data_IF_252823417376
#
_entry.id   IF_252823417376
#
_cell.length_a   1.000
_cell.length_b   1.000
_cell.length_c   1.000
_cell.angle_alpha   90.00
_cell.angle_beta   90.00
_cell.angle_gamma   90.00
#
_symmetry.space_group_name_H-M   'P 1'
#
loop_
_entity.id
_entity.type
_entity.pdbx_description
1 polymer ?
#
# COMPACT_ATOMS: atom_id res chain seq x y z
N UNK A 1 -22.58 24.52 15.04
CA UNK A 1 -21.50 24.90 15.99
C UNK A 1 -20.48 24.13 15.43
N UNK A 2 -19.44 24.90 14.62
CA UNK A 2 -18.08 23.96 13.97
C UNK A 2 -17.25 23.75 15.29
N UNK A 3 -16.95 22.77 15.21
CA UNK A 3 -15.68 23.00 16.08
C UNK A 3 -14.64 23.33 16.06
N UNK A 4 -14.03 24.40 16.43
CA UNK A 4 -12.88 25.07 16.33
C UNK A 4 -11.85 24.20 16.11
N UNK A 5 -11.12 23.46 15.13
CA UNK A 5 -10.40 22.45 15.52
C UNK A 5 -8.81 23.75 15.19
N UNK A 6 -7.87 23.35 15.69
CA UNK A 6 -6.78 23.95 16.28
C UNK A 6 -5.78 24.19 14.46
N UNK A 7 -5.41 25.02 14.32
CA UNK A 7 -4.71 24.91 13.36
C UNK A 7 -3.45 24.09 13.32
N UNK A 8 -2.99 23.47 14.12
CA UNK A 8 -2.13 22.73 14.78
C UNK A 8 -2.64 21.24 14.02
N UNK A 9 -4.21 21.34 14.78
CA UNK A 9 -4.77 19.32 14.19
C UNK A 9 -5.13 19.70 12.66
N UNK A 10 -5.16 20.62 12.21
CA UNK A 10 -5.12 20.49 11.02
C UNK A 10 -4.32 21.09 10.00
N UNK A 11 -3.15 21.11 10.44
CA UNK A 11 -1.87 20.66 9.75
C UNK A 11 -0.84 19.99 10.14
N UNK A 12 -1.37 18.44 11.18
CA UNK A 12 -0.68 17.38 11.11
C UNK A 12 -0.59 16.27 10.17
N UNK A 13 0.66 15.62 9.65
CA UNK A 13 0.71 15.34 8.51
C UNK A 13 1.01 14.20 8.54
N UNK A 14 0.16 12.85 8.43
CA UNK A 14 1.48 11.46 8.98
C UNK A 14 1.34 10.77 7.74
N UNK A 15 1.42 11.15 6.80
CA UNK A 15 2.31 10.38 4.89
C UNK A 15 3.59 9.94 5.00
N UNK A 16 4.28 11.03 5.67
CA UNK A 16 5.66 10.93 5.91
C UNK A 16 6.43 9.68 6.64
N UNK A 17 5.51 9.00 7.85
CA UNK A 17 6.09 8.30 8.57
C UNK A 17 5.48 6.54 7.82
N UNK A 18 4.03 7.05 7.20
CA UNK A 18 3.34 5.61 6.47
C UNK A 18 4.53 5.67 5.33
N UNK A 19 4.47 6.49 4.38
CA UNK A 19 5.09 6.05 3.16
C UNK A 19 6.67 5.08 3.69
N UNK A 20 7.39 5.76 4.50
CA UNK A 20 8.61 5.23 5.33
C UNK A 20 8.02 3.78 5.58
N UNK A 21 7.23 3.76 6.59
CA UNK A 21 6.98 2.34 6.93
C UNK A 21 6.24 0.94 5.83
N UNK A 22 5.45 1.62 4.70
CA UNK A 22 5.25 0.59 3.73
C UNK A 22 6.53 0.26 2.95
N UNK A 23 7.41 1.43 2.28
CA UNK A 23 8.70 1.01 1.94
C UNK A 23 9.63 0.05 2.69
N UNK A 24 9.74 0.00 3.95
CA UNK A 24 10.28 -0.52 4.39
C UNK A 24 10.16 -2.10 4.89
N UNK A 25 8.73 -2.02 4.95
CA UNK A 25 8.42 -3.49 5.20
C UNK A 25 8.04 -4.30 3.36
N UNK A 26 7.52 -3.33 2.46
CA UNK A 26 7.70 -4.10 1.21
C UNK A 26 9.11 -4.80 0.96
N UNK A 27 9.88 -3.56 1.41
CA UNK A 27 11.47 -3.94 0.75
C UNK A 27 12.11 -5.39 1.60
N UNK A 28 11.38 -5.66 2.92
CA UNK A 28 11.60 -6.37 3.64
C UNK A 28 10.74 -8.10 3.12
N UNK A 29 9.85 -7.56 2.65
CA UNK A 29 8.68 -8.93 2.18
C UNK A 29 9.35 -9.24 0.77
N UNK A 30 10.25 -8.27 -0.28
CA UNK A 30 10.80 -8.96 -1.33
C UNK A 30 11.83 -9.66 -1.14
N UNK A 31 12.98 -9.14 -0.25
CA UNK A 31 14.40 -10.21 0.63
C UNK A 31 13.82 -11.50 0.30
N UNK A 32 12.85 -11.41 1.51
CA UNK A 32 12.00 -12.95 1.86
C UNK A 32 11.64 -13.56 0.54
N UNK A 33 11.22 -13.16 -0.32
CA UNK A 33 10.58 -14.01 -1.64
C UNK A 33 12.18 -14.39 -2.57
N UNK A 34 12.82 -12.87 -2.51
CA UNK A 34 14.10 -13.57 -3.31
C UNK A 34 14.99 -14.72 -2.26
N UNK A 35 14.83 -14.88 -1.29
CA UNK A 35 15.51 -16.24 -0.29
C UNK A 35 14.79 -16.86 -0.74
N UNK A 36 13.74 -17.02 -0.62
CA UNK A 36 13.03 -18.60 -0.94
C UNK A 36 12.85 -18.83 -2.40
N UNK A 37 12.89 -18.09 -3.65
CA UNK A 37 13.53 -18.61 -4.72
C UNK A 37 14.96 -19.08 -5.20
N UNK A 38 15.63 -18.30 -4.18
CA UNK A 38 16.98 -19.05 -4.05
C UNK A 38 17.45 -20.51 -3.18
N UNK A 39 16.40 -20.22 -2.79
CA UNK A 39 16.92 -21.31 -1.40
C UNK A 39 16.32 -23.06 -2.52
N UNK A 40 14.93 -22.64 -2.84
CA UNK A 40 14.32 -23.65 -3.97
C UNK A 40 15.23 -24.12 -5.21
N UNK A 41 15.55 -22.59 -5.74
CA UNK A 41 16.54 -23.19 -6.99
C UNK A 41 17.93 -23.72 -7.13
N UNK A 42 18.64 -23.17 -5.60
CA UNK A 42 19.55 -23.98 -5.49
C UNK A 42 19.71 -25.55 -4.56
N UNK A 43 18.86 -25.55 -3.98
CA UNK A 43 18.49 -26.48 -3.04
C UNK A 43 17.29 -27.88 -3.34
N UNK A 44 16.52 -27.37 -3.80
CA UNK A 44 15.45 -28.29 -4.54
C UNK A 44 15.60 -28.56 -6.15
N UNK A 45 16.19 -28.09 -6.69
CA UNK A 45 16.26 -27.95 -8.24
C UNK A 45 15.34 -28.21 -8.88
N UNK A 46 14.13 -27.75 -8.43
CA UNK A 46 12.84 -27.97 -9.43
C UNK A 46 12.29 -26.59 -9.17
N UNK A 47 12.08 -25.60 -10.51
CA UNK A 47 11.64 -24.96 -10.37
C UNK A 47 10.06 -25.24 -10.79
N UNK A 48 9.20 -25.59 -10.16
CA UNK A 48 7.58 -25.70 -9.98
C UNK A 48 6.81 -24.58 -10.46
N UNK A 49 5.42 -24.57 -10.48
CA UNK A 49 4.76 -23.29 -10.82
C UNK A 49 4.49 -22.85 -9.41
N UNK A 50 4.55 -23.54 -8.47
CA UNK A 50 4.67 -22.67 -6.94
C UNK A 50 5.59 -21.42 -6.68
N UNK A 51 6.99 -21.46 -7.26
CA UNK A 51 7.74 -20.13 -7.61
C UNK A 51 7.49 -19.18 -8.59
N UNK A 52 6.36 -19.74 -9.90
CA UNK A 52 5.47 -18.75 -10.62
C UNK A 52 4.40 -17.87 -9.84
N UNK A 53 3.98 -18.71 -9.07
CA UNK A 53 2.64 -18.03 -8.36
C UNK A 53 3.26 -16.45 -7.45
N UNK A 54 4.61 -17.16 -6.58
CA UNK A 54 4.85 -16.48 -5.57
C UNK A 54 5.56 -15.40 -6.07
N UNK A 55 6.21 -15.06 -7.39
CA UNK A 55 6.88 -14.31 -8.19
C UNK A 55 5.63 -13.56 -8.30
N UNK A 56 4.48 -13.58 -9.13
CA UNK A 56 3.08 -12.96 -9.05
C UNK A 56 2.31 -12.67 -8.00
N UNK A 57 2.26 -13.04 -6.82
CA UNK A 57 1.73 -12.65 -6.18
C UNK A 57 3.37 -11.57 -5.05
N UNK A 58 4.12 -11.62 -5.53
CA UNK A 58 4.71 -10.34 -5.08
C UNK A 58 4.74 -9.28 -6.24
N UNK A 59 4.64 -9.35 -7.37
CA UNK A 59 3.93 -8.22 -8.02
C UNK A 59 3.25 -7.71 -7.66
N UNK A 60 2.00 -8.37 -7.09
CA UNK A 60 0.95 -7.98 -7.28
C UNK A 60 0.55 -7.28 -5.97
N UNK A 61 1.51 -7.66 -5.12
CA UNK A 61 1.77 -6.87 -3.99
C UNK A 61 2.55 -5.51 -3.61
N UNK A 62 3.25 -5.42 -4.98
CA UNK A 62 4.12 -4.24 -5.43
C UNK A 62 2.97 -3.29 -6.27
N UNK A 63 2.27 -3.87 -6.59
CA UNK A 63 0.98 -3.18 -7.38
C UNK A 63 0.02 -2.68 -6.10
N UNK A 64 -0.26 -3.78 -5.29
CA UNK A 64 -0.99 -2.96 -3.96
C UNK A 64 -0.43 -1.19 -3.11
N UNK A 65 1.31 -1.89 -3.25
CA UNK A 65 1.78 -0.67 -2.76
C UNK A 65 1.63 0.61 -3.43
N UNK A 66 1.63 0.53 -4.41
CA UNK A 66 1.78 1.61 -5.26
C UNK A 66 0.65 2.86 -5.09
N UNK A 67 -0.80 1.61 -5.44
CA UNK A 67 -2.12 2.39 -4.79
C UNK A 67 -1.97 3.02 -3.28
N UNK A 68 -1.59 2.10 -2.43
CA UNK A 68 -1.86 2.87 -1.52
C UNK A 68 -0.87 4.43 -1.22
N UNK A 69 0.56 4.00 -2.11
CA UNK A 69 0.71 5.59 -2.03
C UNK A 69 0.34 6.79 -3.04
N UNK A 70 -0.58 6.58 -3.90
CA UNK A 70 -1.66 7.13 -4.57
C UNK A 70 -2.45 7.51 -3.71
N UNK A 71 -3.08 7.00 -2.61
CA UNK A 71 -4.26 7.14 -1.30
C UNK A 71 -3.37 8.21 -0.64
N UNK A 72 -2.33 7.82 -0.35
CA UNK A 72 -1.63 9.15 0.84
C UNK A 72 -1.38 10.31 -0.59
N UNK A 73 -1.03 10.37 -1.49
CA UNK A 73 -0.40 11.56 -2.60
C UNK A 73 -2.22 12.07 -2.16
N UNK A 74 -2.93 11.78 -2.86
CA UNK A 74 -3.83 12.54 -2.78
C UNK A 74 -5.18 13.18 -1.53
N UNK A 75 -4.27 12.71 -0.18
CA UNK A 75 -4.32 13.21 1.21
C UNK A 75 -4.68 12.45 2.55
N UNK A 76 -5.10 11.35 2.22
CA UNK A 76 -5.48 10.54 3.26
C UNK A 76 -4.40 10.19 4.68
N UNK A 77 -3.21 11.57 4.69
CA UNK A 77 -2.38 11.55 5.78
C UNK A 77 -2.69 12.57 6.35
N UNK A 78 -4.11 13.80 5.89
CA UNK A 78 -4.50 14.71 6.78
C UNK A 78 -5.56 14.58 7.26
N UNK A 79 -5.90 15.46 8.00
CA UNK A 79 -7.44 15.10 9.29
C UNK A 79 -8.36 15.15 8.56
N UNK A 80 -9.72 14.42 7.94
CA UNK A 80 -10.50 14.48 7.38
C UNK A 80 -11.36 15.75 7.48
N UNK A 81 -11.27 16.76 8.39
CA UNK A 81 -11.77 18.21 8.31
C UNK A 81 -11.16 18.95 7.43
N UNK A 82 -9.80 18.79 6.78
CA UNK A 82 -9.05 19.46 6.23
C UNK A 82 -9.48 18.87 4.67
N UNK A 83 -9.60 18.03 4.78
CA UNK A 83 -10.17 17.55 2.91
C UNK A 83 -11.81 17.52 2.69
N UNK A 84 -12.52 17.94 3.72
CA UNK A 84 -14.01 18.22 3.76
C UNK A 84 -14.20 19.26 2.87
N UNK A 85 -13.33 20.11 2.96
CA UNK A 85 -13.55 21.17 2.23
C UNK A 85 -13.78 21.01 0.29
N UNK A 86 -13.09 19.74 0.06
CA UNK A 86 -12.52 20.16 -0.91
C UNK A 86 -13.19 18.61 -1.55
N UNK A 87 -14.54 18.32 -2.20
CA UNK A 87 -15.39 17.21 -2.31
C UNK A 87 -14.96 15.79 -3.41
N UNK A 88 -14.04 16.84 -4.42
CA UNK A 88 -13.59 15.79 -5.26
C UNK A 88 -12.57 15.07 -5.06
N UNK A 89 -11.35 15.94 -4.23
CA UNK A 89 -10.34 14.97 -3.38
C UNK A 89 -10.96 13.84 -2.55
N UNK A 90 -12.22 13.96 -2.02
CA UNK A 90 -12.45 12.85 -1.39
C UNK A 90 -12.86 11.60 -2.03
N UNK A 91 -13.74 12.43 -3.20
CA UNK A 91 -14.28 10.96 -4.00
C UNK A 91 -13.18 10.23 -4.35
N UNK A 92 -12.24 11.10 -4.76
CA UNK A 92 -10.50 10.34 -5.52
C UNK A 92 -9.86 9.49 -4.62
N UNK A 93 -9.87 9.91 -3.69
CA UNK A 93 -9.36 9.08 -2.25
C UNK A 93 -10.27 7.66 -2.29
N UNK A 94 -11.54 7.91 -2.50
CA UNK A 94 -12.23 6.63 -2.31
C UNK A 94 -12.15 5.46 -2.76
N UNK A 95 -12.31 6.00 -4.31
CA UNK A 95 -11.63 5.41 -5.59
C UNK A 95 -11.16 5.13 -5.08
N UNK A 96 -9.27 5.44 -5.04
CA UNK A 96 -8.32 4.59 -5.38
C UNK A 96 -8.29 3.77 -3.68
N UNK A 97 -9.21 3.67 -2.99
CA UNK A 97 -9.03 3.12 -1.85
C UNK A 97 -9.99 1.41 -1.96
N UNK A 98 -11.01 1.79 -2.65
CA UNK A 98 -11.60 0.45 -3.53
C UNK A 98 -10.80 -0.22 -4.61
N UNK A 99 -10.11 0.81 -5.06
CA UNK A 99 -9.48 0.11 -5.74
C UNK A 99 -8.17 -0.92 -5.39
N UNK A 100 -7.53 -0.09 -4.47
CA UNK A 100 -6.39 -1.29 -3.99
C UNK A 100 -6.78 -1.73 -2.83
N UNK A 101 -8.11 -2.07 -2.36
CA UNK A 101 -8.69 -3.14 -1.41
C UNK A 101 -9.01 -3.85 -2.52
N UNK A 102 -9.72 -4.17 -3.71
CA UNK A 102 -9.38 -5.50 -4.31
C UNK A 102 -8.52 -6.03 -5.29
N UNK A 103 -7.70 -5.10 -5.81
CA UNK A 103 -6.11 -5.70 -5.83
C UNK A 103 -5.52 -6.62 -4.68
N UNK A 104 -6.28 -6.21 -3.34
CA UNK A 104 -5.07 -6.77 -2.27
C UNK A 104 -5.83 -8.32 -1.92
N UNK A 105 -7.26 -8.10 -2.80
CA UNK A 105 -7.95 -9.40 -2.23
C UNK A 105 -7.48 -10.07 -3.19
N UNK A 106 -7.44 -9.99 -4.18
CA UNK A 106 -6.81 -11.04 -5.43
C UNK A 106 -5.14 -11.18 -5.29
N UNK A 107 -4.73 -10.19 -4.00
CA UNK A 107 -3.35 -10.88 -4.04
C UNK A 107 -3.25 -11.85 -2.49
N UNK A 108 -4.22 -11.92 -2.13
CA UNK A 108 -5.04 -12.66 -0.84
C UNK A 108 -4.92 -14.30 -1.35
N UNK A 109 -5.65 -14.26 -2.03
CA UNK A 109 -6.05 -15.78 -3.03
C UNK A 109 -4.97 -16.15 -4.04
N UNK A 110 -4.37 -15.58 -4.22
CA UNK A 110 -3.05 -15.90 -5.14
C UNK A 110 -1.56 -17.09 -3.98
#
# INVERSE_FOLDING_TARGET
MSPEYSAAYLAEDRRQPAMIGIDVVTALSFIIVMIRLYARRVLIRELGWDDLFISLAQLTNWATMGLCMMILRYGSGRHLAALVSTPETLANIYKWFVTTQMVYMFNLWL
#
